data_IF_913814424920
#
_entry.id   IF_913814424920
#
_cell.length_a   1.000
_cell.length_b   1.000
_cell.length_c   1.000
_cell.angle_alpha   90.00
_cell.angle_beta   90.00
_cell.angle_gamma   90.00
#
_symmetry.space_group_name_H-M   'P 1'
#
loop_
_entity.id
_entity.type
_entity.pdbx_description
1 polymer ?
#
# COMPACT_ATOMS: atom_id res chain seq x y z
N UNK A 1 -11.27 41.01 4.93
CA UNK A 1 -10.53 40.43 6.13
C UNK A 1 -9.42 39.73 6.25
N UNK A 2 -8.72 40.60 6.82
CA UNK A 2 -7.02 39.74 6.98
C UNK A 2 -6.95 38.39 7.35
N UNK A 3 -6.80 37.54 6.69
CA UNK A 3 -6.27 36.04 6.82
C UNK A 3 -5.03 35.72 8.05
N UNK A 4 -4.31 37.15 8.44
CA UNK A 4 -3.31 37.22 9.01
C UNK A 4 -3.11 36.46 10.26
N UNK A 5 -4.40 36.03 10.89
CA UNK A 5 -4.66 36.01 12.47
C UNK A 5 -5.15 34.44 12.35
N UNK A 6 -4.50 33.59 12.51
CA UNK A 6 -4.73 31.90 12.85
C UNK A 6 -5.77 31.62 12.37
N UNK A 7 -5.75 30.41 11.74
CA UNK A 7 -6.77 29.44 11.31
C UNK A 7 -7.11 28.68 12.72
N UNK A 8 -8.05 30.05 12.97
CA UNK A 8 -8.84 29.25 13.97
C UNK A 8 -9.98 28.43 14.11
N UNK A 9 -10.92 28.26 15.03
CA UNK A 9 -12.03 26.95 14.89
C UNK A 9 -12.90 28.46 14.44
N UNK A 10 -13.36 29.30 14.75
CA UNK A 10 -14.14 30.65 14.49
C UNK A 10 -13.86 30.88 12.89
N UNK A 11 -12.84 31.16 12.43
CA UNK A 11 -12.66 31.40 11.09
C UNK A 11 -13.20 30.27 10.44
N UNK A 12 -13.06 28.91 10.79
CA UNK A 12 -13.58 27.74 9.78
C UNK A 12 -15.20 27.74 9.77
N UNK A 13 -15.82 28.08 11.23
CA UNK A 13 -17.40 28.26 11.15
C UNK A 13 -17.96 29.65 10.17
N UNK A 14 -16.92 30.41 9.88
CA UNK A 14 -17.27 31.73 9.22
C UNK A 14 -16.80 31.08 7.63
N UNK A 15 -16.11 30.86 7.36
CA UNK A 15 -15.68 30.29 5.82
C UNK A 15 -17.26 29.09 5.73
N UNK A 16 -16.95 28.12 5.93
CA UNK A 16 -18.06 26.91 5.75
C UNK A 16 -19.64 27.84 5.78
N UNK A 17 -20.12 28.87 6.61
CA UNK A 17 -21.31 29.76 6.68
C UNK A 17 -21.38 30.50 5.06
N UNK A 18 -19.95 30.99 4.82
CA UNK A 18 -19.87 32.14 3.68
C UNK A 18 -20.26 30.90 2.72
N UNK A 19 -19.26 30.19 2.54
CA UNK A 19 -18.92 29.53 0.91
C UNK A 19 -20.40 28.09 0.90
N UNK A 20 -20.49 27.69 1.98
CA UNK A 20 -21.31 26.20 2.08
C UNK A 20 -22.83 26.07 2.55
N UNK A 21 -22.98 27.63 3.39
CA UNK A 21 -23.90 28.28 4.01
C UNK A 21 -24.51 26.86 5.13
N UNK A 22 -23.40 26.15 6.25
CA UNK A 22 -23.61 25.14 6.87
C UNK A 22 -23.67 26.40 7.97
N UNK A 23 -24.53 25.73 8.88
CA UNK A 23 -23.91 26.72 10.47
C UNK A 23 -23.31 25.46 11.29
N UNK A 24 -22.37 25.34 11.63
CA UNK A 24 -21.62 24.51 12.34
C UNK A 24 -20.52 24.81 13.26
N UNK A 25 -19.87 24.14 14.56
CA UNK A 25 -19.03 24.16 15.38
C UNK A 25 -17.75 23.29 15.04
N UNK A 26 -16.57 24.29 14.88
CA UNK A 26 -15.28 24.14 14.21
C UNK A 26 -14.69 23.14 16.14
N UNK A 27 -13.26 22.38 15.46
CA UNK A 27 -12.44 21.90 16.33
C UNK A 27 -11.55 21.65 15.47
N UNK A 28 -10.37 22.37 15.73
CA UNK A 28 -8.88 22.18 14.96
C UNK A 28 -8.48 20.35 14.96
N UNK A 29 -8.14 19.89 14.17
CA UNK A 29 -7.45 18.77 13.64
C UNK A 29 -5.51 18.88 13.30
N UNK A 30 -5.06 17.96 13.95
CA UNK A 30 -3.56 17.69 13.54
C UNK A 30 -3.68 17.63 12.11
N UNK A 31 -2.82 18.05 11.61
CA UNK A 31 -2.61 17.95 9.50
C UNK A 31 -1.06 18.86 9.44
N UNK A 32 -0.35 18.44 8.34
CA UNK A 32 1.23 18.51 8.01
C UNK A 32 1.18 19.76 7.28
N UNK A 33 0.39 19.95 6.33
CA UNK A 33 0.68 20.79 5.67
C UNK A 33 -0.58 21.58 5.41
N UNK A 34 -2.05 20.73 5.36
CA UNK A 34 -3.37 21.80 5.85
C UNK A 34 -4.01 21.65 7.27
N UNK A 35 -4.13 23.06 7.24
CA UNK A 35 -4.85 23.04 8.48
C UNK A 35 -6.79 22.00 8.40
N UNK A 36 -7.04 21.64 9.26
CA UNK A 36 -8.27 20.94 9.34
C UNK A 36 -9.19 21.15 9.99
N UNK A 37 -9.85 20.80 9.90
CA UNK A 37 -11.47 21.65 11.34
C UNK A 37 -12.05 20.29 11.35
N UNK A 38 -12.58 19.76 12.30
CA UNK A 38 -13.27 18.95 12.37
C UNK A 38 -14.93 19.84 12.41
N UNK A 39 -16.39 19.84 11.73
CA UNK A 39 -17.33 20.73 11.88
C UNK A 39 -18.25 20.17 12.32
N UNK A 40 -19.28 20.54 13.16
CA UNK A 40 -20.43 19.82 14.13
C UNK A 40 -21.30 20.93 13.43
N UNK A 41 -22.30 19.92 12.50
CA UNK A 41 -23.57 20.85 12.24
C UNK A 41 -24.56 20.75 13.53
N UNK A 42 -25.84 21.88 13.36
CA UNK A 42 -26.32 21.57 14.11
C UNK A 42 -27.66 20.38 14.18
N UNK A 43 -27.26 19.44 12.94
CA UNK A 43 -28.32 18.53 13.11
C UNK A 43 -27.25 17.12 13.70
N UNK A 44 -26.42 17.32 13.92
CA UNK A 44 -25.08 16.45 14.08
C UNK A 44 -24.35 15.72 13.28
N UNK A 45 -24.27 16.16 11.95
CA UNK A 45 -23.47 15.55 10.76
C UNK A 45 -22.08 16.36 11.32
N UNK A 46 -21.06 15.22 10.47
CA UNK A 46 -20.03 16.12 11.03
C UNK A 46 -18.92 15.80 9.27
N UNK A 47 -18.20 17.12 9.19
CA UNK A 47 -17.71 17.41 8.00
C UNK A 47 -16.03 17.87 8.33
N UNK A 48 -15.31 17.45 7.35
CA UNK A 48 -13.88 17.97 7.40
C UNK A 48 -13.59 19.41 6.52
N UNK A 49 -13.42 20.58 6.93
CA UNK A 49 -12.96 21.65 6.29
C UNK A 49 -11.26 21.13 6.48
N UNK A 50 -10.63 21.31 5.01
CA UNK A 50 -9.57 21.68 5.06
C UNK A 50 -9.05 22.46 4.09
N UNK A 51 -8.05 23.05 4.87
CA UNK A 51 -7.87 24.35 4.17
C UNK A 51 -6.27 24.39 3.98
N UNK A 52 -5.59 24.74 3.02
CA UNK A 52 -4.26 24.50 2.35
C UNK A 52 -3.70 26.07 2.74
N UNK A 53 -2.27 26.24 2.68
CA UNK A 53 -2.13 27.55 3.39
C UNK A 53 -1.73 28.20 1.48
N UNK A 54 -0.72 29.65 1.46
CA UNK A 54 -0.67 29.95 0.50
C UNK A 54 1.05 29.38 0.14
N UNK A 55 0.76 29.46 -1.53
CA UNK A 55 2.26 28.14 -1.75
C UNK A 55 1.40 27.99 -3.39
N UNK A 56 2.87 27.00 -4.35
CA UNK A 56 2.62 26.43 -4.82
C UNK A 56 1.65 25.53 -4.96
N UNK A 57 0.36 25.40 -4.30
CA UNK A 57 -0.05 23.82 -4.10
C UNK A 57 -1.66 23.90 -4.81
N UNK A 58 -1.41 24.90 -5.63
CA UNK A 58 -3.33 24.91 -6.57
C UNK A 58 -3.28 23.57 -7.29
N UNK A 59 -1.82 22.65 -7.78
CA UNK A 59 -2.14 21.50 -8.70
C UNK A 59 -2.65 20.64 -7.94
N UNK A 60 -1.86 20.57 -6.84
CA UNK A 60 -1.85 19.83 -5.86
C UNK A 60 -3.18 19.22 -5.92
N UNK A 61 -3.66 20.42 -4.70
CA UNK A 61 -5.03 20.84 -4.51
C UNK A 61 -6.25 20.39 -5.69
N UNK A 62 -6.13 20.83 -6.77
CA UNK A 62 -6.88 20.22 -7.67
C UNK A 62 -6.72 19.00 -7.75
N UNK A 63 -5.68 18.15 -8.08
CA UNK A 63 -5.65 16.89 -8.21
C UNK A 63 -6.46 16.01 -7.37
N UNK A 64 -6.43 16.86 -5.73
CA UNK A 64 -7.03 15.36 -4.86
C UNK A 64 -8.14 15.75 -4.91
N UNK A 65 -8.84 17.26 -5.41
CA UNK A 65 -10.35 17.18 -5.39
C UNK A 65 -10.65 16.25 -6.96
N UNK A 66 -9.89 16.73 -7.99
CA UNK A 66 -10.66 15.78 -8.79
C UNK A 66 -10.51 14.41 -9.34
N UNK A 67 -9.50 13.74 -7.77
CA UNK A 67 -9.39 12.42 -7.82
C UNK A 67 -10.13 12.19 -6.77
N UNK A 68 -10.60 12.81 -5.72
CA UNK A 68 -11.80 11.96 -4.72
C UNK A 68 -13.19 12.58 -5.57
N UNK A 69 -13.42 13.38 -6.74
CA UNK A 69 -14.53 13.61 -7.35
C UNK A 69 -14.43 11.75 -8.20
N UNK A 70 -13.83 11.62 -9.04
CA UNK A 70 -13.42 10.65 -9.64
C UNK A 70 -14.32 9.20 -9.53
N UNK A 71 -13.25 8.87 -7.79
CA UNK A 71 -13.84 8.55 -6.92
C UNK A 71 -15.15 7.70 -6.33
N UNK A 72 -15.95 9.19 -6.42
CA UNK A 72 -17.28 9.46 -6.01
C UNK A 72 -18.49 8.27 -6.70
N UNK A 73 -18.05 8.61 -8.16
CA UNK A 73 -18.78 7.32 -8.97
C UNK A 73 -18.34 6.05 -8.67
N UNK A 74 -17.13 5.19 -8.61
CA UNK A 74 -16.74 4.04 -8.00
C UNK A 74 -17.39 2.96 -7.17
N UNK A 75 -17.34 1.74 -6.71
CA UNK A 75 -17.33 1.13 -5.88
C UNK A 75 -16.35 1.43 -4.86
N UNK A 76 -15.70 2.33 -4.55
CA UNK A 76 -14.65 2.83 -3.50
C UNK A 76 -15.29 4.53 -2.26
N UNK A 77 -16.45 4.32 -3.83
CA UNK A 77 -16.99 5.86 -2.89
C UNK A 77 -17.35 5.90 -1.35
N UNK A 78 -17.35 4.49 -0.94
CA UNK A 78 -18.13 4.68 0.36
C UNK A 78 -17.21 4.54 1.50
N UNK A 79 -15.51 4.26 1.08
CA UNK A 79 -14.57 4.54 1.72
C UNK A 79 -13.47 5.18 2.02
N UNK A 80 -13.69 6.40 0.70
CA UNK A 80 -12.85 7.53 0.58
C UNK A 80 -13.99 8.89 0.93
N UNK A 81 -12.97 10.05 0.90
CA UNK A 81 -14.01 11.45 1.60
C UNK A 81 -14.70 11.76 0.29
N UNK A 82 -16.20 12.23 0.44
CA UNK A 82 -16.60 12.94 -0.44
C UNK A 82 -16.76 14.79 -1.17
N UNK A 83 -16.49 14.86 -1.96
CA UNK A 83 -15.86 16.76 -1.80
C UNK A 83 -17.72 17.15 -2.07
N UNK A 84 -17.60 18.11 -0.74
CA UNK A 84 -19.12 18.90 -1.01
C UNK A 84 -18.35 19.67 -1.74
N UNK A 85 -19.36 20.66 -2.63
CA UNK A 85 -19.20 21.72 -3.23
C UNK A 85 -19.78 22.96 -2.63
N UNK A 86 -18.90 24.06 -2.87
CA UNK A 86 -19.70 25.62 -2.57
C UNK A 86 -21.34 25.48 -2.94
N UNK A 87 -22.15 26.69 -2.35
CA UNK A 87 -23.07 27.36 -2.87
C UNK A 87 -22.84 27.56 -4.50
N UNK A 88 -21.92 28.20 -4.70
CA UNK A 88 -21.60 28.28 -5.91
C UNK A 88 -20.94 27.08 -6.93
N UNK A 89 -20.82 26.43 -6.72
CA UNK A 89 -20.51 24.71 -7.42
C UNK A 89 -19.21 24.46 -7.59
N UNK A 90 -18.38 25.36 -6.41
CA UNK A 90 -16.61 25.26 -6.67
C UNK A 90 -16.27 24.29 -5.49
N UNK A 91 -15.68 23.13 -6.06
CA UNK A 91 -15.08 22.19 -4.96
C UNK A 91 -13.78 22.25 -4.21
N UNK A 92 -12.88 23.33 -4.77
CA UNK A 92 -11.81 24.23 -4.10
C UNK A 92 -12.27 25.64 -4.16
N UNK A 93 -12.52 26.19 -3.22
CA UNK A 93 -12.96 27.64 -2.59
C UNK A 93 -11.40 28.54 -2.40
N UNK A 94 -10.85 29.49 -3.32
CA UNK A 94 -10.19 30.41 -2.83
C UNK A 94 -10.22 31.25 -1.50
N UNK A 95 -9.46 31.45 -0.55
CA UNK A 95 -9.58 32.42 0.31
C UNK A 95 -8.38 33.57 0.25
N UNK A 96 -8.41 34.78 -0.15
CA UNK A 96 -7.48 35.65 -0.05
C UNK A 96 -7.07 36.09 0.98
N UNK A 97 -5.47 36.62 1.64
CA UNK A 97 -4.86 36.74 2.72
C UNK A 97 -3.94 37.54 2.28
N UNK A 98 -3.42 38.22 3.35
CA UNK A 98 -2.43 39.21 2.42
C UNK A 98 -0.86 38.74 2.47
N UNK A 99 -0.82 36.88 2.35
CA UNK A 99 0.27 36.40 2.46
C UNK A 99 0.34 35.45 1.23
N UNK A 100 -1.06 35.38 0.47
CA UNK A 100 -1.44 35.00 -0.90
C UNK A 100 -3.09 34.08 -0.95
N UNK A 101 -3.17 33.33 -1.26
CA UNK A 101 -4.50 32.16 -1.78
C UNK A 101 -4.27 31.12 -0.91
N UNK A 102 -5.34 31.21 -0.11
CA UNK A 102 -5.32 29.41 0.91
C UNK A 102 -6.66 29.08 -0.46
N UNK A 103 -6.32 27.66 -0.08
CA UNK A 103 -7.57 26.91 -0.62
C UNK A 103 -8.21 25.48 0.31
N UNK A 104 -9.33 26.08 -0.06
CA UNK A 104 -10.33 25.66 1.30
C UNK A 104 -11.35 24.49 0.31
N UNK A 105 -11.91 23.36 0.79
CA UNK A 105 -12.46 22.24 0.56
C UNK A 105 -13.09 22.04 1.70
N UNK A 106 -14.17 21.11 1.20
CA UNK A 106 -15.15 20.58 2.34
C UNK A 106 -15.71 19.52 2.05
N UNK A 107 -15.09 17.97 2.81
CA UNK A 107 -15.48 16.45 2.95
C UNK A 107 -16.17 16.10 3.48
N UNK A 108 -16.44 14.80 3.78
CA UNK A 108 -17.19 14.19 4.82
C UNK A 108 -16.23 13.98 5.68
N UNK A 109 -16.63 13.37 6.66
CA UNK A 109 -16.07 12.69 7.68
C UNK A 109 -16.51 11.78 8.03
N UNK A 110 -15.35 10.58 8.03
CA UNK A 110 -15.83 9.20 8.89
C UNK A 110 -15.77 9.14 10.06
N UNK A 111 -16.66 8.20 10.57
CA UNK A 111 -16.38 7.86 12.17
C UNK A 111 -15.81 6.08 12.32
N UNK A 112 -14.64 6.57 12.81
CA UNK A 112 -13.24 5.67 12.93
C UNK A 112 -12.56 6.63 13.65
N UNK A 113 -12.07 5.35 14.33
CA UNK A 113 -10.62 5.70 14.91
C UNK A 113 -9.63 5.07 13.87
N UNK A 114 -8.52 5.98 13.88
CA UNK A 114 -6.62 5.52 13.08
C UNK A 114 -6.44 4.11 13.45
N UNK A 115 -6.29 2.72 12.49
CA UNK A 115 -5.50 1.80 12.58
C UNK A 115 -4.64 1.82 13.81
N UNK A 116 -3.61 2.44 13.72
CA UNK A 116 -2.40 2.67 14.81
C UNK A 116 -3.10 2.26 16.29
N UNK A 117 -4.43 3.14 16.67
CA UNK A 117 -4.84 2.89 17.72
C UNK A 117 -5.43 1.54 17.99
N UNK A 118 -5.56 0.43 17.49
CA UNK A 118 -6.11 -0.81 17.29
C UNK A 118 -5.63 -1.85 17.34
N UNK A 119 -5.22 -2.84 18.58
CA UNK A 119 -4.80 -3.60 19.04
C UNK A 119 -4.67 -5.06 17.90
N UNK A 120 -6.48 -5.81 17.64
CA UNK A 120 -6.71 -6.59 17.30
C UNK A 120 -7.22 -6.18 15.47
N UNK A 121 -5.89 -7.08 14.83
CA UNK A 121 -6.35 -6.87 13.28
C UNK A 121 -6.14 -8.66 12.51
N UNK A 122 -7.33 -9.06 12.60
CA UNK A 122 -7.56 -10.12 12.77
C UNK A 122 -7.82 -10.38 10.85
N UNK A 123 -7.41 -11.58 10.36
CA UNK A 123 -7.08 -12.12 8.80
C UNK A 123 -7.92 -11.15 8.11
N UNK A 124 -9.35 -12.07 8.50
CA UNK A 124 -10.50 -11.38 7.49
C UNK A 124 -10.73 -9.29 7.42
N UNK A 125 -10.06 -8.84 8.36
CA UNK A 125 -10.16 -7.31 8.37
C UNK A 125 -8.83 -6.89 7.20
N UNK A 126 -7.85 -7.71 8.10
CA UNK A 126 -6.63 -7.15 6.80
C UNK A 126 -6.95 -7.77 5.31
N UNK A 127 -7.35 -8.98 5.02
CA UNK A 127 -7.95 -8.96 3.45
C UNK A 127 -8.70 -7.90 3.42
N UNK A 128 -9.78 -7.17 4.13
CA UNK A 128 -10.76 -6.32 3.45
C UNK A 128 -9.88 -5.17 3.42
N UNK A 129 -9.09 -4.25 3.92
CA UNK A 129 -7.82 -3.58 3.82
C UNK A 129 -7.60 -3.64 2.50
N UNK A 130 -6.36 -4.67 1.87
CA UNK A 130 -5.86 -5.46 1.18
C UNK A 130 -7.21 -5.09 -0.47
N UNK A 131 -8.08 -5.74 -0.01
CA UNK A 131 -9.55 -6.04 -1.11
C UNK A 131 -9.73 -4.06 -1.38
N UNK A 132 -9.52 -3.40 -0.66
CA UNK A 132 -10.35 -2.02 -0.81
C UNK A 132 -9.26 -1.31 -1.83
N UNK A 133 -7.31 -1.17 -0.67
CA UNK A 133 -6.34 -0.82 -1.73
C UNK A 133 -7.02 -1.34 -3.22
N UNK A 134 -7.00 -2.45 -3.32
CA UNK A 134 -7.16 -3.31 -5.00
C UNK A 134 -8.11 -2.49 -5.87
N UNK A 135 -9.42 -2.15 -5.22
CA UNK A 135 -10.26 -1.72 -5.68
C UNK A 135 -9.74 -0.07 -6.01
N UNK A 136 -9.58 0.17 -5.12
CA UNK A 136 -8.75 1.76 -5.00
C UNK A 136 -8.04 2.20 -6.48
N UNK A 137 -6.95 1.30 -6.45
CA UNK A 137 -5.90 1.29 -7.82
C UNK A 137 -6.58 0.79 -9.05
N UNK A 138 -7.48 -0.23 -8.98
CA UNK A 138 -8.50 -0.06 -10.24
C UNK A 138 -9.36 0.80 -10.23
N UNK A 139 -9.50 1.64 -9.79
CA UNK A 139 -10.35 3.15 -9.73
C UNK A 139 -9.71 4.16 -10.24
N UNK A 140 -8.41 4.15 -9.82
CA UNK A 140 -7.37 4.98 -10.08
C UNK A 140 -6.88 4.64 -11.67
N UNK A 141 -6.93 3.46 -11.99
CA UNK A 141 -5.85 3.27 -13.57
C UNK A 141 -5.98 3.69 -14.32
N UNK A 142 -7.49 4.54 -14.82
CA UNK A 142 -7.73 5.63 -15.44
C UNK A 142 -7.85 7.34 -15.64
N UNK A 143 -7.27 7.64 -13.97
CA UNK A 143 -7.67 9.00 -13.97
C UNK A 143 -5.93 9.48 -13.56
N UNK A 144 -5.75 10.40 -14.28
CA UNK A 144 -4.47 11.58 -14.67
C UNK A 144 -4.67 12.79 -14.47
N UNK A 145 -3.65 13.29 -13.38
CA UNK A 145 -3.20 14.92 -13.53
C UNK A 145 -2.53 15.10 -13.57
N UNK A 146 -2.10 16.41 -14.22
CA UNK A 146 -0.49 17.24 -13.59
C UNK A 146 -0.25 17.23 -12.41
N UNK A 147 -1.25 18.16 -11.52
CA UNK A 147 -0.57 17.46 -10.04
C UNK A 147 -0.25 16.13 -9.58
N UNK A 148 -0.31 14.99 -10.13
CA UNK A 148 0.28 14.03 -9.46
C UNK A 148 1.63 13.48 -9.92
N UNK A 149 2.24 14.54 -11.46
CA UNK A 149 3.29 14.00 -11.95
C UNK A 149 4.30 14.86 -11.14
N UNK A 150 4.57 14.76 -10.09
CA UNK A 150 5.70 15.72 -9.07
C UNK A 150 6.40 14.59 -8.62
N UNK A 151 7.97 15.14 -8.33
CA UNK A 151 9.01 14.45 -7.50
C UNK A 151 8.48 14.75 -5.82
N UNK A 152 8.45 13.47 -5.05
CA UNK A 152 8.15 13.20 -3.57
C UNK A 152 9.38 12.25 -3.22
N UNK A 153 9.48 12.96 -1.74
CA UNK A 153 10.41 11.72 -1.15
C UNK A 153 9.62 10.43 -0.84
N UNK A 154 8.69 10.67 -1.21
CA UNK A 154 7.81 9.38 -0.13
C UNK A 154 7.88 8.26 -1.43
N UNK A 155 7.89 8.44 -3.02
CA UNK A 155 8.63 7.50 -4.07
C UNK A 155 9.29 6.97 -3.95
N UNK A 156 8.34 5.51 -3.45
CA UNK A 156 9.18 4.69 -3.47
C UNK A 156 10.40 4.08 -4.95
N UNK A 157 9.94 4.20 -5.57
CA UNK A 157 10.80 3.88 -7.13
C UNK A 157 11.98 5.21 -7.11
N UNK A 158 12.31 6.06 -6.07
CA UNK A 158 13.43 6.92 -5.94
C UNK A 158 14.06 6.42 -4.20
N UNK A 159 13.92 5.48 -3.35
CA UNK A 159 14.20 5.12 -2.30
C UNK A 159 15.55 5.42 -1.99
N UNK A 160 16.14 4.82 -3.40
CA UNK A 160 18.01 5.03 -3.41
C UNK A 160 18.40 6.42 -3.78
N UNK A 161 17.90 7.11 -3.72
CA UNK A 161 17.97 8.46 -4.11
C UNK A 161 17.93 9.36 -2.77
N UNK A 162 17.58 8.65 -2.08
CA UNK A 162 17.06 9.20 -0.68
C UNK A 162 18.69 9.05 0.20
N UNK A 163 19.19 7.92 -0.46
CA UNK A 163 20.42 7.73 0.44
C UNK A 163 21.65 8.66 1.20
N UNK A 164 21.57 10.24 0.28
CA UNK A 164 22.31 11.12 0.46
C UNK A 164 22.05 11.76 2.36
N UNK A 165 20.91 11.44 2.42
CA UNK A 165 20.21 11.86 3.79
C UNK A 165 21.10 10.85 4.92
N UNK A 166 21.47 9.29 4.69
CA UNK A 166 21.66 8.67 5.59
C UNK A 166 23.15 8.92 6.47
N UNK A 167 23.89 10.06 5.77
CA UNK A 167 24.96 11.03 6.84
C UNK A 167 24.12 11.51 8.36
N UNK A 168 22.96 11.64 8.12
CA UNK A 168 22.44 12.05 9.66
C UNK A 168 21.79 11.16 10.47
N UNK A 169 21.93 10.01 9.73
CA UNK A 169 21.97 8.82 10.82
C UNK A 169 23.27 8.58 11.62
N UNK A 170 23.00 8.80 12.96
CA UNK A 170 24.76 8.97 14.02
C UNK A 170 24.74 7.51 14.39
N UNK A 171 23.90 6.28 14.73
CA UNK A 171 24.13 5.17 15.27
C UNK A 171 25.12 4.72 13.83
N UNK A 172 26.29 4.21 13.66
CA UNK A 172 26.99 3.43 11.82
C UNK A 172 26.26 1.89 11.94
N UNK A 173 25.99 1.17 12.58
CA UNK A 173 25.35 -0.20 12.70
C UNK A 173 23.67 0.03 11.74
N UNK A 174 22.86 1.26 12.59
CA UNK A 174 21.53 1.52 11.88
C UNK A 174 21.85 2.05 9.90
N UNK A 175 22.92 3.04 10.16
CA UNK A 175 23.30 3.20 8.86
C UNK A 175 23.59 2.17 7.86
N UNK A 176 24.77 1.37 8.59
CA UNK A 176 25.66 0.50 7.36
C UNK A 176 23.89 -0.31 6.75
N UNK A 177 22.78 -0.84 7.92
CA UNK A 177 21.68 -1.19 7.37
C UNK A 177 21.13 -0.73 6.43
N UNK A 178 21.00 0.28 6.49
CA UNK A 178 20.29 1.35 4.98
C UNK A 178 20.96 1.09 4.09
N UNK A 179 22.16 1.30 4.11
CA UNK A 179 23.09 1.29 2.77
C UNK A 179 22.65 0.14 2.46
N UNK A 180 22.94 -0.90 2.84
CA UNK A 180 22.87 -2.27 2.31
C UNK A 180 21.73 -2.62 1.34
N UNK A 181 20.50 -2.11 2.36
CA UNK A 181 19.24 -1.99 1.91
C UNK A 181 19.02 -1.33 0.57
N UNK A 182 19.61 -0.06 0.76
CA UNK A 182 19.39 0.72 -0.69
C UNK A 182 20.63 0.16 -1.76
N UNK A 183 21.58 0.00 -1.26
CA UNK A 183 22.55 -1.08 -2.86
C UNK A 183 21.79 -2.40 -3.35
N UNK A 184 20.91 -2.67 -2.66
CA UNK A 184 19.78 -4.16 -3.24
C UNK A 184 18.98 -3.30 -3.75
N UNK A 185 18.26 -2.46 -3.30
CA UNK A 185 17.03 -2.02 -3.96
C UNK A 185 17.71 -1.24 -5.36
N UNK A 186 18.54 -0.58 -5.42
CA UNK A 186 19.26 0.12 -6.38
C UNK A 186 19.86 -0.99 -7.50
N UNK A 187 20.42 -2.15 -6.96
CA UNK A 187 20.91 -3.15 -7.99
C UNK A 187 20.09 -4.65 -8.41
N UNK A 188 18.70 -4.83 -7.36
CA UNK A 188 18.37 -5.88 -8.01
C UNK A 188 16.42 -5.68 -8.10
N UNK A 189 16.14 -4.61 -7.50
CA UNK A 189 14.51 -3.81 -7.36
C UNK A 189 14.63 -2.53 -8.38
N UNK A 190 15.14 -1.64 -8.28
CA UNK A 190 14.69 -0.57 -9.36
C UNK A 190 15.19 -1.02 -10.96
N UNK A 191 15.75 -1.94 -11.61
CA UNK A 191 15.79 -2.12 -12.70
C UNK A 191 14.33 -3.03 -13.55
N UNK A 192 13.92 -3.70 -11.89
CA UNK A 192 12.26 -4.18 -12.61
C UNK A 192 11.47 -3.69 -12.71
N UNK A 193 11.44 -2.81 -12.05
CA UNK A 193 10.25 -1.56 -11.89
C UNK A 193 9.57 -0.92 -13.31
N UNK A 194 11.02 -1.13 -13.89
CA UNK A 194 10.57 -0.37 -15.35
C UNK A 194 9.33 -0.93 -16.23
N UNK A 195 9.07 -2.17 -16.27
CA UNK A 195 7.88 -3.26 -16.54
C UNK A 195 6.48 -3.43 -15.65
N UNK A 196 6.77 -2.56 -14.67
CA UNK A 196 5.20 -2.54 -14.12
C UNK A 196 4.15 -0.96 -14.48
N UNK A 197 3.07 -1.61 -14.24
CA UNK A 197 2.06 -0.90 -14.80
C UNK A 197 2.31 0.17 -13.94
N UNK A 198 1.78 1.57 -14.33
CA UNK A 198 2.02 2.50 -13.65
C UNK A 198 0.84 3.50 -13.44
N UNK A 199 -0.11 3.88 -12.11
CA UNK A 199 -1.69 4.50 -12.64
C UNK A 199 -1.07 5.50 -11.71
N UNK A 200 -1.64 6.60 -11.20
CA UNK A 200 -2.33 7.74 -9.92
C UNK A 200 -2.42 6.73 -8.59
N UNK A 201 -1.96 6.53 -7.49
CA UNK A 201 -1.81 5.65 -6.51
C UNK A 201 -2.49 6.91 -5.46
N UNK A 202 -2.97 6.48 -3.92
CA UNK A 202 -2.95 7.15 -2.85
C UNK A 202 -1.74 7.25 -2.17
N UNK A 203 -0.73 6.22 -2.13
CA UNK A 203 0.68 6.89 -1.55
C UNK A 203 1.10 6.64 -0.32
N UNK A 204 -0.40 6.90 0.43
CA UNK A 204 -0.22 6.78 1.88
C UNK A 204 -0.86 5.87 3.13
N UNK A 205 -1.18 5.32 2.14
CA UNK A 205 -2.50 4.21 2.75
C UNK A 205 -1.83 3.89 4.41
N UNK A 206 -1.16 4.39 5.34
CA UNK A 206 -0.76 3.96 6.39
C UNK A 206 -1.36 3.70 7.26
N UNK A 207 -1.39 3.42 8.86
CA UNK A 207 -2.08 3.07 9.79
C UNK A 207 -2.90 4.22 10.25
N UNK A 208 -2.06 5.32 10.62
CA UNK A 208 -3.16 6.71 10.79
C UNK A 208 -4.41 7.21 9.51
N UNK A 209 -3.96 6.68 8.42
CA UNK A 209 -4.76 6.96 7.31
C UNK A 209 -6.23 6.27 7.33
N UNK A 210 -5.91 4.74 7.83
CA UNK A 210 -6.69 3.70 8.00
C UNK A 210 -8.19 3.56 8.79
N UNK A 211 -8.76 3.87 8.91
CA UNK A 211 -10.00 4.72 9.50
C UNK A 211 -10.87 3.05 9.87
N UNK A 212 -10.99 2.77 11.26
CA UNK A 212 -11.55 1.41 11.48
C UNK A 212 -12.84 1.75 12.75
N UNK A 213 -13.52 0.64 12.33
CA UNK A 213 -14.99 1.01 13.25
C UNK A 213 -15.66 0.03 13.37
N UNK A 214 -16.04 -0.38 14.49
CA UNK A 214 -16.63 -2.01 14.57
C UNK A 214 -17.93 -1.91 13.90
N UNK A 215 -18.50 -3.08 13.08
CA UNK A 215 -19.85 -3.84 12.74
C UNK A 215 -20.43 -3.54 13.63
N UNK A 216 -21.56 -4.35 12.93
CA UNK A 216 -22.83 -4.59 13.67
C UNK A 216 -22.60 -6.06 14.64
N UNK A 217 -21.57 -6.95 14.35
CA UNK A 217 -21.34 -7.85 15.21
C UNK A 217 -20.00 -7.86 16.23
N UNK A 218 -19.48 -6.63 16.25
CA UNK A 218 -18.72 -6.08 17.13
C UNK A 218 -17.01 -6.08 16.42
N UNK A 219 -17.01 -6.63 15.71
CA UNK A 219 -15.81 -7.04 15.02
C UNK A 219 -15.42 -5.71 14.33
N UNK A 220 -13.74 -5.67 13.83
CA UNK A 220 -13.34 -4.79 13.49
C UNK A 220 -13.84 -4.70 11.82
N UNK A 221 -13.93 -3.45 11.47
CA UNK A 221 -14.33 -2.84 9.88
C UNK A 221 -13.67 -2.15 9.75
N UNK A 222 -13.27 -2.02 7.98
CA UNK A 222 -12.75 -0.27 7.32
C UNK A 222 -14.23 0.12 7.52
N UNK A 223 -13.79 1.67 7.79
CA UNK A 223 -14.39 2.62 8.06
C UNK A 223 -14.56 3.81 7.05
N UNK A 224 -12.80 3.92 6.26
CA UNK A 224 -12.55 4.60 5.56
C UNK A 224 -10.76 4.77 5.35
N UNK A 225 -10.69 5.03 4.15
CA UNK A 225 -9.32 5.75 4.06
C UNK A 225 -9.20 7.40 3.51
N UNK A 226 -8.26 8.26 4.20
CA UNK A 226 -7.90 9.72 4.68
C UNK A 226 -7.15 9.83 4.39
N UNK A 227 -7.03 11.18 3.59
CA UNK A 227 -5.95 11.86 3.42
C UNK A 227 -5.39 11.68 1.91
N UNK A 228 -5.45 12.12 0.82
CA UNK A 228 -5.16 11.70 -0.50
C UNK A 228 -3.82 13.00 -0.51
N UNK A 229 -3.20 13.89 0.45
CA UNK A 229 -2.27 14.41 0.28
C UNK A 229 -1.15 14.00 -0.58
N UNK A 230 -0.71 13.11 -0.26
CA UNK A 230 0.93 12.31 -0.81
C UNK A 230 0.10 11.61 -2.46
N UNK A 231 -1.29 11.86 -3.01
CA UNK A 231 -1.32 11.12 -4.27
C UNK A 231 -0.20 11.33 -5.49
N UNK A 232 -0.20 10.61 -5.75
CA UNK A 232 0.74 9.98 -6.58
C UNK A 232 1.28 9.33 -7.81
N UNK A 233 1.11 9.87 -9.18
CA UNK A 233 1.27 8.63 -10.38
C UNK A 233 2.73 8.31 -10.57
N UNK A 234 2.64 6.94 -9.96
CA UNK A 234 4.13 5.93 -10.04
C UNK A 234 3.93 4.23 -10.14
N UNK A 235 4.67 3.56 -10.12
CA UNK A 235 4.38 2.06 -10.20
C UNK A 235 3.59 1.79 -9.41
N UNK A 236 2.21 1.42 -9.59
CA UNK A 236 0.26 0.79 -9.01
C UNK A 236 1.04 -0.19 -8.15
N UNK A 237 1.88 -1.06 -7.87
CA UNK A 237 2.22 -1.49 -7.23
C UNK A 237 2.74 -1.32 -5.66
N UNK A 238 3.21 -0.15 -5.82
CA UNK A 238 4.07 0.83 -4.48
C UNK A 238 2.78 0.65 -3.38
N UNK A 239 1.40 1.09 -3.67
CA UNK A 239 0.37 1.26 -3.02
C UNK A 239 0.72 -0.13 -1.82
N UNK A 240 0.61 -1.43 -2.15
CA UNK A 240 0.24 -2.65 -1.93
C UNK A 240 1.61 -2.31 -0.72
N UNK A 241 3.04 -2.18 -1.23
CA UNK A 241 4.36 -2.65 -0.44
C UNK A 241 3.97 -0.83 0.66
N UNK A 242 3.58 0.00 0.65
CA UNK A 242 3.59 0.91 1.66
C UNK A 242 2.77 0.27 2.40
N UNK A 243 1.40 0.02 1.97
CA UNK A 243 0.55 0.02 3.31
C UNK A 243 0.42 -0.95 4.37
N UNK A 244 1.52 -2.08 3.47
CA UNK A 244 2.22 -3.36 4.14
C UNK A 244 3.14 -3.36 5.37
N UNK A 245 4.03 -1.94 4.78
CA UNK A 245 5.30 -2.06 5.80
C UNK A 245 4.94 -0.93 7.06
N UNK A 246 3.22 -0.25 6.92
CA UNK A 246 3.01 0.55 8.06
C UNK A 246 1.99 -0.60 8.85
N UNK A 247 1.39 -1.06 8.18
CA UNK A 247 0.17 -2.46 8.66
C UNK A 247 1.02 -3.59 9.72
N UNK A 248 2.19 -3.91 9.39
CA UNK A 248 3.31 -4.66 9.71
C UNK A 248 3.99 -4.18 11.41
N UNK A 249 3.69 -2.87 11.64
CA UNK A 249 4.22 -1.85 12.67
C UNK A 249 3.84 -2.35 13.76
N UNK A 250 4.71 -2.95 15.01
CA UNK A 250 4.65 -3.29 16.45
C UNK A 250 3.44 -4.95 16.36
N UNK A 251 3.97 -5.76 15.31
CA UNK A 251 3.13 -6.87 15.33
C UNK A 251 3.91 -7.85 15.60
N UNK A 252 3.48 -8.92 16.36
CA UNK A 252 4.47 -9.99 16.65
C UNK A 252 4.21 -10.85 15.37
N UNK A 253 3.23 -11.12 14.48
CA UNK A 253 3.93 -11.96 12.91
C UNK A 253 3.84 -10.82 11.63
N UNK A 254 4.60 -10.06 11.80
CA UNK A 254 4.22 -9.17 10.72
C UNK A 254 4.20 -9.67 9.34
N UNK A 255 4.83 -10.93 8.58
CA UNK A 255 4.72 -11.29 7.64
C UNK A 255 3.73 -11.96 7.65
N UNK A 256 2.84 -12.52 8.55
CA UNK A 256 1.70 -13.31 8.22
C UNK A 256 0.44 -12.17 8.30
N UNK A 257 0.52 -10.96 8.89
CA UNK A 257 -0.55 -9.68 8.59
C UNK A 257 -0.57 -9.58 7.13
N UNK A 258 1.02 -9.27 6.84
CA UNK A 258 1.34 -8.70 5.50
C UNK A 258 0.36 -9.45 4.66
N UNK A 259 0.51 -10.74 4.63
CA UNK A 259 -0.07 -11.87 4.38
C UNK A 259 -1.20 -12.18 3.55
N UNK A 260 -2.10 -11.79 4.40
CA UNK A 260 -3.41 -11.66 4.67
C UNK A 260 -3.89 -10.05 3.76
N UNK A 261 -2.87 -8.98 3.77
CA UNK A 261 -3.42 -7.55 2.89
C UNK A 261 -3.09 -8.25 1.48
N UNK A 262 -1.72 -8.40 1.31
CA UNK A 262 -1.67 -9.01 0.31
C UNK A 262 -2.70 -10.53 -0.73
N UNK A 263 -3.20 -10.80 0.48
CA UNK A 263 -4.25 -12.17 -0.24
C UNK A 263 -5.50 -11.14 -0.79
N UNK A 264 -5.85 -10.47 0.10
CA UNK A 264 -6.92 -9.03 -0.10
C UNK A 264 -6.81 -8.60 -1.35
N UNK A 265 -5.55 -8.08 -2.07
CA UNK A 265 -5.50 -7.16 -2.92
C UNK A 265 -5.16 -8.11 -3.65
N UNK A 266 -4.53 -9.72 -4.07
CA UNK A 266 -4.44 -10.43 -5.16
C UNK A 266 -5.85 -10.53 -5.80
N UNK A 267 -6.52 -10.82 -4.88
CA UNK A 267 -8.38 -10.95 -5.35
C UNK A 267 -8.66 -10.23 -6.04
N UNK A 268 -8.59 -8.89 -5.70
CA UNK A 268 -9.20 -7.74 -6.98
C UNK A 268 -8.17 -7.33 -7.68
N UNK A 269 -7.14 -6.97 -8.03
CA UNK A 269 -6.17 -6.84 -8.76
C UNK A 269 -5.35 -7.81 -8.48
N UNK A 270 -5.49 -9.00 -9.86
CA UNK A 270 -4.14 -10.10 -9.74
C UNK A 270 -2.58 -9.09 -9.57
N UNK A 271 -1.92 -9.63 -9.01
CA UNK A 271 -0.64 -9.24 -8.99
C UNK A 271 0.15 -10.65 -9.73
N UNK A 272 1.13 -10.22 -10.78
CA UNK A 272 1.63 -10.53 -11.90
C UNK A 272 3.21 -11.79 -11.04
N UNK A 273 3.31 -12.59 -11.48
CA UNK A 273 5.02 -13.47 -10.95
C UNK A 273 5.73 -12.68 -10.24
N UNK A 274 5.86 -11.44 -11.00
CA UNK A 274 6.57 -10.52 -10.99
C UNK A 274 6.69 -9.09 -10.07
N UNK A 275 5.49 -9.28 -9.96
CA UNK A 275 4.95 -7.61 -8.65
C UNK A 275 5.16 -8.84 -7.56
N UNK A 276 4.67 -10.36 -7.34
CA UNK A 276 4.44 -10.62 -6.09
C UNK A 276 5.67 -10.82 -5.17
N UNK A 277 6.79 -11.34 -6.15
CA UNK A 277 8.25 -11.42 -6.13
C UNK A 277 9.11 -10.17 -5.12
N UNK A 278 8.54 -9.24 -5.62
CA UNK A 278 8.66 -7.88 -5.29
C UNK A 278 8.32 -7.10 -3.86
N UNK A 279 7.31 -7.88 -3.54
CA UNK A 279 6.22 -6.63 -2.51
C UNK A 279 6.73 -6.57 -1.70
N UNK A 280 8.02 -7.42 -0.84
CA UNK A 280 8.87 -7.84 0.47
C UNK A 280 9.90 -6.35 0.15
N UNK A 281 10.56 -6.70 -1.10
CA UNK A 281 11.61 -5.41 -1.38
C UNK A 281 11.02 -3.85 -1.41
N UNK A 282 9.43 -3.97 -1.74
CA UNK A 282 9.01 -2.47 -1.82
C UNK A 282 8.64 -2.20 -0.30
N UNK A 283 8.27 -2.93 0.63
CA UNK A 283 7.91 -3.03 1.82
C UNK A 283 9.68 -2.33 2.46
N UNK A 284 10.33 -2.71 2.65
CA UNK A 284 11.96 -2.63 2.69
C UNK A 284 12.20 -1.32 2.37
N UNK A 285 11.66 -1.01 1.33
CA UNK A 285 12.13 0.65 0.26
C UNK A 285 11.22 1.68 1.45
N UNK A 286 10.21 1.55 1.43
CA UNK A 286 9.24 2.19 2.23
C UNK A 286 9.51 2.30 3.15
N UNK A 287 9.89 1.52 4.06
CA UNK A 287 10.78 1.52 5.71
C UNK A 287 11.80 2.46 5.72
N UNK A 288 12.87 2.48 4.49
CA UNK A 288 14.36 2.93 4.21
C UNK A 288 13.48 4.27 3.71
N UNK A 289 12.58 4.58 3.31
CA UNK A 289 12.41 5.98 2.56
C UNK A 289 12.26 6.45 4.06
N UNK A 290 10.90 6.02 4.87
CA UNK A 290 10.81 6.35 6.03
C UNK A 290 11.74 7.07 7.23
N UNK A 291 12.94 6.21 7.60
CA UNK A 291 13.82 6.39 8.05
C UNK A 291 15.00 7.52 7.63
N UNK A 292 14.81 7.45 6.45
CA UNK A 292 15.48 8.62 5.60
C UNK A 292 15.36 9.81 5.80
N UNK A 293 13.83 10.07 5.15
CA UNK A 293 13.17 11.24 5.75
C UNK A 293 13.20 11.59 6.92
N UNK A 294 12.76 10.78 8.12
CA UNK A 294 12.90 11.53 9.06
C UNK A 294 14.09 12.05 9.73
N UNK A 295 15.28 11.06 9.29
CA UNK A 295 16.50 11.25 9.56
C UNK A 295 16.88 12.83 9.37
N UNK A 296 16.75 13.28 8.16
CA UNK A 296 16.56 14.54 6.84
C UNK A 296 15.95 16.08 8.00
N UNK A 297 14.71 15.64 8.44
CA UNK A 297 13.67 16.31 8.93
C UNK A 297 14.21 16.37 10.64
N UNK A 298 14.80 15.86 11.35
CA UNK A 298 16.03 15.69 12.31
C UNK A 298 16.82 16.73 12.23
N UNK A 299 17.52 16.79 10.76
CA UNK A 299 18.66 17.34 11.23
C UNK A 299 18.11 18.84 10.93
N UNK A 300 16.92 19.04 10.35
CA UNK A 300 16.33 19.99 9.73
C UNK A 300 15.81 20.62 10.71
N UNK A 301 15.14 20.20 12.03
CA UNK A 301 14.37 20.95 12.81
C UNK A 301 14.69 19.74 14.30
N UNK A 302 16.42 20.34 14.51
CA UNK A 302 16.92 18.88 15.99
C UNK A 302 15.89 19.30 17.10
N UNK A 303 14.97 20.28 17.15
CA UNK A 303 14.66 20.29 18.43
C UNK A 303 13.18 19.73 18.59
N UNK A 304 12.47 19.20 17.50
CA UNK A 304 11.60 18.58 17.44
C UNK A 304 11.41 17.18 17.97
N UNK A 305 10.98 16.50 18.65
CA UNK A 305 11.09 15.16 19.50
C UNK A 305 10.33 14.53 18.91
N UNK A 306 9.17 15.22 18.53
CA UNK A 306 8.31 14.20 17.36
C UNK A 306 9.03 13.19 16.42
N UNK A 307 10.06 13.75 15.59
CA UNK A 307 10.24 13.06 14.66
C UNK A 307 11.08 12.16 15.23
N UNK A 308 11.59 12.05 16.65
CA UNK A 308 12.92 10.68 17.65
C UNK A 308 11.45 9.50 17.56
N UNK A 309 10.39 9.86 18.13
CA UNK A 309 9.88 8.71 18.88
C UNK A 309 8.89 7.95 17.41
N UNK A 310 8.51 8.63 16.46
CA UNK A 310 8.19 8.03 15.67
C UNK A 310 8.51 7.18 14.89
N UNK A 311 9.75 6.97 14.65
CA UNK A 311 10.95 6.48 13.69
C UNK A 311 11.59 5.27 14.44
N UNK A 312 10.95 4.77 15.91
CA UNK A 312 11.38 3.73 16.89
C UNK A 312 10.44 2.41 16.10
N UNK A 313 9.42 2.63 16.05
CA UNK A 313 8.73 1.49 15.35
C UNK A 313 9.24 0.36 14.09
N UNK A 314 9.73 1.48 12.82
CA UNK A 314 10.33 1.97 11.84
C UNK A 314 11.15 1.04 12.09
N UNK A 315 11.96 1.17 13.22
CA UNK A 315 13.52 0.79 13.35
C UNK A 315 13.40 -0.69 13.42
N UNK A 316 12.23 -1.01 14.63
CA UNK A 316 12.14 -2.49 14.72
C UNK A 316 11.69 -3.08 13.94
N UNK A 317 10.86 -3.00 13.41
CA UNK A 317 10.30 -3.90 12.29
C UNK A 317 11.43 -3.93 11.06
N UNK A 318 12.26 -2.89 10.70
CA UNK A 318 13.49 -3.19 9.44
C UNK A 318 14.52 -4.15 9.85
N UNK A 319 14.41 -3.39 11.43
CA UNK A 319 15.67 -4.87 12.28
C UNK A 319 15.40 -6.27 11.87
N UNK A 320 14.04 -6.58 12.47
CA UNK A 320 13.51 -7.68 12.15
C UNK A 320 13.61 -8.66 10.87
N UNK A 321 12.70 -7.72 9.80
CA UNK A 321 12.67 -8.02 8.74
C UNK A 321 13.73 -8.15 8.11
N UNK A 322 15.04 -7.78 8.35
CA UNK A 322 15.99 -7.99 7.88
C UNK A 322 17.33 -9.29 8.66
N UNK A 323 16.59 -9.61 9.54
CA UNK A 323 17.39 -11.34 9.94
C UNK A 323 16.20 -12.37 9.50
N UNK A 324 15.38 -11.74 8.71
CA UNK A 324 14.37 -13.09 7.79
C UNK A 324 15.42 -13.51 6.59
N UNK A 325 15.04 -14.85 6.22
CA UNK A 325 15.55 -14.91 5.23
C UNK A 325 14.22 -14.59 4.40
N UNK A 326 15.22 -13.55 3.00
CA UNK A 326 14.57 -13.23 1.98
C UNK A 326 13.64 -14.01 1.50
N UNK A 327 14.34 -15.34 0.62
CA UNK A 327 13.59 -16.10 -0.43
C UNK A 327 12.45 -16.53 0.31
N UNK A 328 12.14 -17.07 1.83
CA UNK A 328 11.69 -17.27 2.32
C UNK A 328 9.97 -16.00 2.70
N UNK A 329 11.06 -14.88 3.07
CA UNK A 329 9.56 -13.94 3.49
C UNK A 329 8.68 -13.69 1.92
N UNK A 330 9.60 -13.73 0.92
CA UNK A 330 9.07 -13.60 -0.10
C UNK A 330 7.94 -14.75 -1.16
N UNK A 331 8.63 -15.81 -0.36
CA UNK A 331 7.84 -17.14 -0.64
C UNK A 331 6.12 -16.82 -0.19
N UNK A 332 6.16 -16.44 1.10
CA UNK A 332 5.28 -16.42 2.03
C UNK A 332 4.44 -15.43 1.64
N UNK A 333 4.38 -14.55 0.91
CA UNK A 333 3.70 -13.05 0.42
C UNK A 333 3.62 -14.06 -0.90
N UNK A 334 4.01 -14.29 -1.40
CA UNK A 334 3.27 -15.41 -2.87
C UNK A 334 2.67 -16.31 -2.74
N UNK A 335 2.77 -17.14 -1.61
CA UNK A 335 1.80 -18.31 -1.10
C UNK A 335 0.65 -17.36 -0.66
N UNK A 336 0.11 -16.21 -0.44
CA UNK A 336 -1.16 -15.85 0.00
C UNK A 336 -1.65 -15.45 -1.57
N UNK A 337 -1.26 -15.30 -2.43
CA UNK A 337 -1.63 -15.26 -3.61
C UNK A 337 -2.45 -16.53 -4.47
N UNK A 338 -2.12 -17.48 -3.90
CA UNK A 338 -2.37 -18.87 -4.32
C UNK A 338 -3.73 -18.82 -4.00
N UNK A 339 -4.23 -19.12 -5.20
CA UNK A 339 -5.83 -19.49 -4.94
C UNK A 339 -6.11 -20.90 -3.97
N UNK A 340 -7.15 -20.19 -2.78
CA UNK A 340 -7.50 -20.98 -1.84
C UNK A 340 -7.98 -22.09 -2.54
N UNK A 341 -6.92 -23.32 -2.31
CA UNK A 341 -6.81 -24.21 -2.57
C UNK A 341 -7.35 -25.30 -1.60
N UNK A 342 -8.36 -26.42 -1.62
CA UNK A 342 -8.84 -26.89 -0.66
C UNK A 342 -7.43 -27.33 -0.05
N UNK A 343 -7.46 -27.51 1.56
CA UNK A 343 -6.49 -27.71 3.01
C UNK A 343 -5.81 -28.44 2.46
N UNK A 344 -4.66 -27.50 2.55
CA UNK A 344 -2.82 -28.32 2.35
C UNK A 344 -2.79 -29.74 2.40
N UNK A 345 -2.89 -30.59 1.53
CA UNK A 345 -2.65 -32.22 2.00
C UNK A 345 -0.96 -32.20 2.82
N UNK A 346 -0.79 -32.85 3.80
CA UNK A 346 0.40 -33.39 3.70
C UNK A 346 0.58 -34.26 2.63
N UNK A 347 2.41 -34.31 2.54
CA UNK A 347 3.15 -35.00 1.89
C UNK A 347 2.70 -36.69 2.19
N UNK A 348 2.22 -37.48 3.16
CA UNK A 348 1.37 -38.39 3.43
C UNK A 348 0.49 -38.36 3.14
N UNK A 349 -0.84 -37.63 2.78
CA UNK A 349 -1.97 -37.69 2.09
C UNK A 349 -1.88 -37.39 0.98
N UNK A 350 -1.03 -36.93 0.58
CA UNK A 350 -1.02 -37.29 -1.04
C UNK A 350 -0.30 -38.49 -1.55
N UNK A 351 0.85 -38.67 -0.56
CA UNK A 351 0.86 -40.45 -0.98
C UNK A 351 -0.16 -41.43 -1.12
N UNK A 352 -1.14 -41.21 0.14
CA UNK A 352 -1.68 -42.41 0.29
C UNK A 352 -3.30 -42.09 -1.25
N UNK A 353 -3.37 -40.97 -1.44
CA UNK A 353 -3.83 -40.33 -2.32
C UNK A 353 -3.81 -41.13 -3.92
N UNK A 354 -2.14 -41.10 -3.88
CA UNK A 354 -2.12 -41.30 -5.49
C UNK A 354 -1.77 -43.35 -5.36
N UNK A 355 -1.45 -43.68 -3.98
CA UNK A 355 -1.91 -45.02 -4.15
C UNK A 355 -3.18 -45.62 -4.44
N UNK A 356 -4.43 -44.87 -4.73
CA UNK A 356 -5.46 -45.31 -4.65
C UNK A 356 -5.77 -44.52 -6.07
N UNK A 357 -5.50 -43.60 -6.70
CA UNK A 357 -6.04 -42.60 -7.97
C UNK A 357 -4.85 -43.24 -8.93
N UNK A 358 -3.47 -43.23 -9.14
CA UNK A 358 -2.63 -43.34 -9.86
C UNK A 358 -2.70 -44.98 -9.83
N UNK A 359 -2.38 -45.08 -11.20
CA UNK A 359 -1.47 -46.66 -11.78
C UNK A 359 -0.54 -47.12 -10.78
N UNK A 360 -0.23 -48.02 -10.13
CA UNK A 360 0.55 -48.87 -8.97
C UNK A 360 2.15 -48.57 -9.63
N UNK A 361 2.42 -48.94 -10.98
CA UNK A 361 3.90 -48.74 -11.58
C UNK A 361 4.59 -47.06 -11.26
N UNK A 362 3.76 -45.89 -11.11
CA UNK A 362 4.05 -44.85 -10.94
C UNK A 362 4.69 -44.52 -9.29
N UNK A 363 6.01 -45.10 -9.00
CA UNK A 363 6.37 -45.08 -7.75
C UNK A 363 7.02 -43.58 -7.63
N UNK A 364 7.12 -43.55 -6.12
CA UNK A 364 7.93 -42.26 -5.62
C UNK A 364 9.54 -42.41 -5.64
N UNK A 365 10.53 -41.30 -5.90
CA UNK A 365 11.71 -41.48 -6.24
C UNK A 365 12.36 -41.68 -4.78
N UNK A 366 11.74 -41.08 -3.61
CA UNK A 366 12.28 -41.04 -2.37
C UNK A 366 11.65 -41.95 -1.07
N UNK A 367 12.09 -41.96 -0.15
CA UNK A 367 11.71 -43.14 0.98
C UNK A 367 11.02 -41.86 1.66
N UNK A 368 11.10 -40.93 1.74
CA UNK A 368 10.24 -39.54 2.70
C UNK A 368 10.25 -38.61 1.33
N UNK A 369 8.87 -38.45 1.22
CA UNK A 369 8.36 -38.06 -0.29
C UNK A 369 8.47 -36.28 -0.49
N UNK A 370 9.31 -35.55 -0.99
CA UNK A 370 9.34 -34.43 -0.92
C UNK A 370 8.23 -33.60 -1.38
N UNK A 371 7.25 -32.93 -0.62
CA UNK A 371 6.17 -32.10 -1.38
C UNK A 371 6.45 -30.83 -2.37
N UNK A 372 7.05 -30.54 -3.45
CA UNK A 372 7.47 -29.87 -4.51
C UNK A 372 6.01 -28.76 -4.42
N UNK A 373 6.23 -27.34 -3.90
CA UNK A 373 4.81 -26.70 -4.33
C UNK A 373 5.35 -25.38 -5.20
N UNK A 374 6.62 -25.21 -5.32
CA UNK A 374 7.27 -24.20 -6.36
C UNK A 374 8.58 -24.71 -7.49
N UNK A 375 8.52 -23.93 -8.37
CA UNK A 375 9.40 -23.89 -9.25
C UNK A 375 10.14 -22.41 -9.38
N UNK A 376 11.29 -22.14 -9.77
CA UNK A 376 11.58 -20.93 -10.28
C UNK A 376 12.91 -21.03 -10.59
N UNK A 377 13.51 -20.59 -12.05
CA UNK A 377 14.36 -20.82 -12.54
C UNK A 377 15.22 -22.01 -12.46
N UNK A 378 15.77 -22.12 -12.00
CA UNK A 378 17.26 -23.43 -11.63
C UNK A 378 16.67 -24.17 -10.22
N UNK A 379 15.68 -23.90 -9.33
CA UNK A 379 15.26 -24.34 -8.37
C UNK A 379 13.74 -24.57 -8.16
N UNK A 380 13.96 -25.40 -7.39
CA UNK A 380 12.35 -25.84 -6.72
C UNK A 380 12.32 -25.56 -5.26
N UNK A 381 10.81 -25.39 -5.06
CA UNK A 381 11.01 -25.20 -3.09
C UNK A 381 9.84 -26.42 -2.79
N UNK A 382 9.56 -26.72 -1.72
CA UNK A 382 8.98 -27.33 -1.00
C UNK A 382 7.64 -26.72 -0.14
N UNK A 383 6.99 -27.33 0.57
CA UNK A 383 5.65 -26.57 1.54
C UNK A 383 6.55 -26.22 2.52
N UNK A 384 7.48 -26.61 3.00
CA UNK A 384 8.64 -25.57 4.16
C UNK A 384 9.71 -24.66 3.37
N UNK A 385 9.42 -24.16 2.13
CA UNK A 385 9.76 -23.46 1.81
C UNK A 385 11.39 -23.36 1.14
N UNK A 386 11.58 -24.85 1.81
CA UNK A 386 13.16 -24.67 1.83
C UNK A 386 13.48 -25.22 0.25
N UNK A 387 14.58 -24.40 -0.56
CA UNK A 387 15.12 -24.41 -1.93
C UNK A 387 16.39 -25.40 -1.96
N UNK A 388 15.97 -26.51 -3.07
CA UNK A 388 16.81 -27.77 -3.91
C UNK A 388 17.18 -26.73 -5.41
N UNK A 389 18.55 -26.63 -5.43
CA UNK A 389 18.94 -26.88 -6.67
C UNK A 389 18.60 -28.30 -8.20
N UNK A 390 17.58 -28.03 -8.68
CA UNK A 390 17.03 -28.81 -9.62
C UNK A 390 18.09 -29.30 -10.83
N UNK A 391 18.71 -31.02 -10.38
CA UNK A 391 19.67 -31.33 -11.14
C UNK A 391 19.54 -32.71 -11.83
N UNK A 392 18.03 -32.69 -11.72
CA UNK A 392 17.71 -33.65 -12.83
C UNK A 392 16.49 -33.82 -13.67
N UNK A 393 15.62 -32.79 -13.50
CA UNK A 393 14.72 -32.30 -14.11
C UNK A 393 15.05 -32.00 -15.55
N UNK A 394 14.73 -32.24 -16.74
CA UNK A 394 15.08 -32.20 -18.08
C UNK A 394 14.38 -31.79 -18.98
N UNK A 395 13.22 -31.24 -18.53
CA UNK A 395 11.98 -30.61 -19.08
C UNK A 395 11.79 -29.03 -19.08
N UNK A 396 13.01 -28.16 -18.08
CA UNK A 396 12.61 -26.88 -17.61
C UNK A 396 14.21 -26.31 -18.40
N UNK A 397 14.35 -26.18 -19.54
CA UNK A 397 15.55 -25.98 -20.35
C UNK A 397 16.27 -24.82 -20.14
N UNK A 398 14.93 -23.70 -19.83
CA UNK A 398 15.01 -22.29 -19.51
C UNK A 398 14.96 -22.14 -18.56
N UNK A 399 14.39 -22.76 -17.27
CA UNK A 399 14.33 -22.58 -15.82
C UNK A 399 12.91 -23.06 -16.01
N UNK A 400 12.51 -23.49 -14.61
CA UNK A 400 11.11 -23.28 -13.68
C UNK A 400 10.38 -21.90 -13.86
N UNK A 401 8.90 -21.98 -14.49
CA UNK A 401 8.05 -20.75 -14.64
C UNK A 401 8.62 -19.46 -14.99
N UNK A 402 9.08 -19.95 -16.78
CA UNK A 402 10.17 -18.75 -17.02
C UNK A 402 9.07 -17.71 -17.57
N UNK A 403 8.84 -16.72 -17.50
CA UNK A 403 7.72 -15.64 -17.86
C UNK A 403 7.39 -15.63 -18.90
N UNK A 404 8.15 -15.68 -20.45
CA UNK A 404 7.69 -15.84 -21.43
C UNK A 404 7.06 -17.02 -21.77
N UNK A 405 7.60 -18.08 -21.08
CA UNK A 405 6.93 -19.32 -21.76
C UNK A 405 5.14 -19.37 -20.90
N UNK A 406 5.30 -18.99 -19.86
CA UNK A 406 4.53 -18.81 -19.02
C UNK A 406 3.18 -17.73 -19.81
N UNK A 407 3.59 -16.78 -20.17
CA UNK A 407 2.79 -16.08 -21.01
C UNK A 407 2.13 -16.33 -22.15
N UNK A 408 3.18 -16.57 -22.90
CA UNK A 408 2.94 -17.45 -24.23
C UNK A 408 1.99 -18.87 -23.94
N UNK A 409 1.88 -19.52 -22.74
CA UNK A 409 1.14 -20.71 -22.87
C UNK A 409 -0.18 -20.10 -21.97
N UNK A 410 -0.10 -19.21 -21.28
CA UNK A 410 -1.63 -18.67 -20.82
C UNK A 410 -2.71 -17.30 -21.92
N UNK A 411 -2.03 -16.91 -23.03
CA UNK A 411 -2.48 -16.28 -23.94
C UNK A 411 -3.18 -17.50 -25.02
N UNK A 412 -2.22 -18.83 -25.29
CA UNK A 412 -2.96 -20.00 -25.82
C UNK A 412 -3.96 -20.93 -25.18
N UNK A 413 -3.86 -21.08 -24.37
CA UNK A 413 -5.08 -21.59 -23.59
C UNK A 413 -6.18 -20.41 -23.44
N UNK A 414 -5.79 -19.28 -23.45
CA UNK A 414 -7.10 -18.09 -23.48
C UNK A 414 -8.08 -18.54 -24.65
N UNK A 415 -6.99 -18.65 -25.98
CA UNK A 415 -7.60 -18.39 -27.46
C UNK A 415 -8.02 -19.65 -27.87
N UNK A 416 -6.98 -21.20 -27.41
CA UNK A 416 -7.54 -22.40 -27.61
C UNK A 416 -6.81 -23.04 -26.96
N UNK A 417 -7.03 -24.27 -25.53
CA UNK A 417 -6.63 -25.14 -25.40
C UNK A 417 -6.84 -26.18 -25.51
N UNK A 418 -7.69 -26.87 -26.10
CA UNK A 418 -7.64 -27.91 -26.56
C UNK A 418 -7.98 -28.57 -28.05
N UNK A 419 -7.01 -28.77 -28.95
CA UNK A 419 -7.45 -29.31 -30.43
C UNK A 419 -6.84 -29.99 -31.16
N UNK A 420 -6.44 -31.14 -31.21
CA UNK A 420 -5.88 -32.24 -32.41
C UNK A 420 -5.87 -32.60 -33.56
N UNK A 421 -7.08 -32.24 -34.19
CA UNK A 421 -7.83 -32.61 -35.61
C UNK A 421 -7.93 -31.63 -36.72
N UNK A 422 -7.92 -29.97 -35.91
CA UNK A 422 -8.06 -28.60 -36.89
C UNK A 422 -6.80 -28.30 -37.15
N UNK A 423 -6.55 -27.61 -38.18
CA UNK A 423 -5.00 -26.34 -38.36
C UNK A 423 -5.40 -25.46 -37.47
N UNK A 424 -4.76 -24.39 -36.46
CA UNK A 424 -4.44 -23.10 -36.00
C UNK A 424 -3.12 -22.84 -35.77
#
# INVERSE_FOLDING_TARGET
MTVAHTLSPDFAEDVVREHWGIESRAQALAGEIDRNFVLVTARGDRLVLKVTPPGDHRQMVDCQVEALSHLADTPVAEFVPQILPSREGERAVPLEDDNGICWARLVTYFDGTPLVHRGERPPRFLESIGRTLGRLDLALAGFDHPGAHREMNWDIERTDELGVHAVHIADSTRRALIERHLDHFKTHVRPRLTIFDRSVIHNDANDHNILVKNDAGGEPALAGLIDFGDILHTITIAELGISCAYLMLDRDEPLADAAHVVAGYHAIRPLTTTEQELVFDLVIARLCASLLTSAQRRHLEPDNEYHQISAQPVWRLLGRLSAFDRDRSVQKLMDACAPATAPSRTAREIVDLRRRLVGRNLSVAYSEPLKITRGHGQYLYDDGGRRYLDLVNNVCHVGHCHPRVVEAAARQMADLNTNTRYLH
#
